data_IF_976305156860
#
_entry.id   IF_976305156860
#
_cell.length_a   1.000
_cell.length_b   1.000
_cell.length_c   1.000
_cell.angle_alpha   90.00
_cell.angle_beta   90.00
_cell.angle_gamma   90.00
#
_symmetry.space_group_name_H-M   'P 1'
#
loop_
_entity.id
_entity.type
_entity.pdbx_description
1 polymer ?
#
# COMPACT_ATOMS: atom_id res chain seq x y z
N UNK A 1 15.59 -9.59 1.01
CA UNK A 1 15.45 -8.67 -0.09
C UNK A 1 15.38 -9.10 -1.30
N UNK A 2 14.02 -8.64 -2.00
CA UNK A 2 13.44 -9.12 -3.08
C UNK A 2 14.18 -7.95 -4.25
N UNK A 3 15.16 -9.13 -5.55
CA UNK A 3 15.64 -8.41 -6.61
C UNK A 3 15.32 -8.88 -7.47
N UNK A 4 15.17 -8.11 -8.74
CA UNK A 4 14.39 -8.79 -10.04
C UNK A 4 12.71 -9.28 -9.96
N UNK A 5 12.83 -10.77 -10.48
CA UNK A 5 11.25 -11.10 -10.26
C UNK A 5 11.28 -12.34 -9.16
N UNK A 6 10.01 -12.18 -8.60
CA UNK A 6 9.79 -13.18 -7.50
C UNK A 6 8.75 -13.90 -8.44
N UNK A 7 8.59 -14.98 -8.59
CA UNK A 7 7.37 -15.61 -9.73
C UNK A 7 7.58 -17.17 -8.40
N UNK A 8 5.82 -17.29 -8.56
CA UNK A 8 5.11 -18.33 -7.97
C UNK A 8 4.20 -19.05 -8.37
N UNK A 9 3.81 -19.86 -8.25
CA UNK A 9 2.43 -20.97 -8.83
C UNK A 9 2.30 -21.17 -7.18
N UNK A 10 0.86 -21.21 -6.87
CA UNK A 10 0.49 -22.22 -5.51
C UNK A 10 -0.62 -22.38 -5.56
N UNK A 11 -0.93 -23.33 -5.65
CA UNK A 11 -2.07 -24.68 -5.84
C UNK A 11 -3.09 -23.98 -4.68
N UNK A 12 -4.36 -24.51 -5.42
CA UNK A 12 -5.44 -24.46 -4.82
C UNK A 12 -5.82 -24.76 -3.33
N UNK A 13 -6.26 -23.97 -2.51
CA UNK A 13 -6.17 -24.33 -0.83
C UNK A 13 -4.69 -24.49 -0.28
N UNK A 14 -3.63 -23.90 -0.97
CA UNK A 14 -2.16 -23.90 -0.63
C UNK A 14 -1.88 -22.45 -0.37
N UNK A 15 -0.92 -22.61 0.33
CA UNK A 15 -0.41 -20.84 0.97
C UNK A 15 1.09 -20.69 1.24
N UNK A 16 1.66 -20.06 0.32
CA UNK A 16 3.16 -19.52 0.44
C UNK A 16 3.65 -18.08 1.18
N UNK A 17 4.38 -18.58 2.29
CA UNK A 17 4.20 -17.25 3.32
C UNK A 17 5.97 -16.83 2.98
N UNK A 18 6.19 -15.64 2.93
CA UNK A 18 7.46 -15.51 2.91
C UNK A 18 7.40 -13.74 3.78
N UNK A 19 8.07 -14.13 4.61
CA UNK A 19 8.20 -12.77 6.13
C UNK A 19 9.83 -12.59 6.24
N UNK A 20 9.85 -11.55 5.78
CA UNK A 20 11.45 -10.79 6.10
C UNK A 20 11.13 -10.16 7.55
N UNK A 21 11.87 -10.08 8.43
CA UNK A 21 12.34 -9.14 9.30
C UNK A 21 13.49 -8.13 10.10
N UNK A 22 13.53 -7.33 10.86
CA UNK A 22 13.63 -6.96 10.97
C UNK A 22 14.38 -6.34 12.58
N UNK A 23 14.92 -6.61 13.88
CA UNK A 23 15.21 -6.37 15.13
C UNK A 23 16.22 -5.24 15.15
N UNK A 24 16.82 -4.23 14.93
CA UNK A 24 18.29 -3.79 14.44
C UNK A 24 17.64 -2.12 15.78
N UNK A 25 18.30 -2.30 16.74
CA UNK A 25 18.05 -1.36 17.47
C UNK A 25 18.91 0.00 17.07
N UNK A 26 20.15 -0.12 16.28
CA UNK A 26 20.01 1.01 15.35
C UNK A 26 20.74 1.05 13.79
N UNK A 27 20.27 1.78 13.03
CA UNK A 27 20.83 1.84 11.49
C UNK A 27 19.58 1.32 10.95
N UNK A 28 19.21 1.36 9.67
CA UNK A 28 18.01 1.32 8.25
C UNK A 28 17.73 -0.50 8.31
N UNK A 29 16.69 -0.75 8.93
CA UNK A 29 15.97 -2.06 9.18
C UNK A 29 15.36 -2.13 8.67
N UNK A 30 15.14 -2.76 7.63
CA UNK A 30 14.27 -3.01 6.60
C UNK A 30 13.46 -4.67 6.57
N UNK A 31 12.23 -4.84 6.92
CA UNK A 31 11.73 -5.90 7.27
C UNK A 31 11.71 -6.34 5.44
N UNK A 32 11.06 -6.31 4.99
CA UNK A 32 11.01 -6.92 3.41
C UNK A 32 11.28 -5.91 2.46
N UNK A 33 12.33 -5.69 1.82
CA UNK A 33 12.55 -4.53 0.68
C UNK A 33 12.68 -5.10 -0.46
N UNK A 34 12.04 -4.36 -1.46
CA UNK A 34 11.72 -4.32 -3.41
C UNK A 34 13.19 -4.06 -3.45
N UNK A 35 13.94 -4.52 -4.05
CA UNK A 35 14.68 -3.47 -5.23
C UNK A 35 14.41 -2.86 -5.93
N UNK A 36 14.98 -2.53 -6.84
CA UNK A 36 14.54 -1.38 -8.22
C UNK A 36 14.34 -2.32 -9.33
N UNK A 37 12.69 -2.10 -9.40
CA UNK A 37 11.83 -2.32 -10.78
C UNK A 37 11.55 -3.97 -10.13
N UNK A 38 11.29 -4.39 -9.03
CA UNK A 38 11.24 -5.97 -8.39
C UNK A 38 9.67 -5.81 -8.97
N UNK A 39 9.55 -7.17 -9.73
CA UNK A 39 8.06 -7.68 -9.61
C UNK A 39 8.02 -8.67 -9.30
N UNK A 40 6.56 -9.19 -8.53
CA UNK A 40 6.35 -10.32 -8.06
C UNK A 40 5.05 -10.51 -8.94
N UNK A 41 5.19 -12.00 -8.82
CA UNK A 41 4.07 -12.04 -9.48
C UNK A 41 3.14 -14.26 -9.29
N UNK A 42 1.93 -14.24 -8.82
CA UNK A 42 1.44 -14.91 -8.53
C UNK A 42 0.83 -15.63 -9.50
N UNK A 43 1.60 -16.59 -10.45
CA UNK A 43 1.12 -17.14 -11.54
C UNK A 43 -0.33 -17.60 -12.09
N UNK A 44 -0.86 -17.87 -12.98
CA UNK A 44 -1.98 -18.77 -13.35
C UNK A 44 -1.43 -20.32 -13.12
N UNK A 45 -2.78 -20.48 -13.14
CA UNK A 45 -3.19 -22.08 -13.40
C UNK A 45 -2.67 -22.73 -11.63
N UNK A 46 -2.90 -21.93 -10.48
CA UNK A 46 -3.08 -21.78 -9.14
C UNK A 46 -4.13 -21.37 -8.38
N UNK A 47 -4.51 -20.81 -7.61
CA UNK A 47 -5.77 -20.27 -7.23
C UNK A 47 -5.44 -20.47 -5.43
N UNK A 48 -4.36 -20.47 -5.11
CA UNK A 48 -3.59 -20.19 -3.91
C UNK A 48 -3.28 -18.80 -3.14
N UNK A 49 -2.86 -18.68 -1.89
CA UNK A 49 -2.44 -17.49 -1.49
C UNK A 49 -1.17 -17.34 -1.28
N UNK A 50 -0.70 -16.36 -1.58
CA UNK A 50 0.48 -15.82 -1.56
C UNK A 50 0.64 -14.77 -0.45
N UNK A 51 1.49 -14.55 0.45
CA UNK A 51 1.75 -13.34 2.00
C UNK A 51 2.97 -13.44 1.52
N UNK A 52 3.60 -11.96 1.36
CA UNK A 52 4.68 -11.38 2.18
C UNK A 52 4.60 -10.59 2.61
N UNK A 53 5.43 -10.62 3.96
CA UNK A 53 5.41 -10.00 5.35
C UNK A 53 6.68 -9.05 5.55
N UNK A 54 6.68 -8.09 5.73
CA UNK A 54 7.85 -7.40 6.65
C UNK A 54 7.74 -6.88 7.62
N UNK A 55 8.50 -7.66 8.79
CA UNK A 55 8.01 -6.95 10.34
C UNK A 55 9.36 -6.32 10.56
N UNK A 56 9.09 -4.90 11.60
CA UNK A 56 10.07 -4.21 12.02
C UNK A 56 9.42 -4.21 14.05
N UNK A 57 10.44 -4.44 14.50
CA UNK A 57 10.19 -4.30 16.11
C UNK A 57 10.80 -3.49 17.02
N UNK A 58 11.53 -2.54 16.39
CA UNK A 58 12.43 -1.68 16.96
C UNK A 58 13.08 -0.57 16.34
N UNK A 59 13.79 0.46 16.50
CA UNK A 59 14.89 1.45 15.86
C UNK A 59 13.37 2.33 14.88
N UNK A 60 13.97 2.81 13.75
CA UNK A 60 13.42 4.04 13.03
C UNK A 60 13.34 3.61 11.82
N UNK A 61 12.38 2.19 11.18
CA UNK A 61 12.41 1.90 9.71
C UNK A 61 11.27 0.67 9.62
N UNK A 62 11.22 0.26 8.03
CA UNK A 62 10.13 0.05 7.36
C UNK A 62 9.60 -1.10 7.72
N UNK A 63 8.48 -1.75 7.49
CA UNK A 63 8.30 -3.05 7.22
C UNK A 63 8.37 -3.33 5.85
N UNK A 64 7.27 -2.67 5.09
CA UNK A 64 7.90 -3.29 3.54
C UNK A 64 8.64 -2.09 2.96
N UNK A 65 9.03 -1.91 2.07
CA UNK A 65 10.18 -0.97 1.42
C UNK A 65 9.82 -1.25 0.02
N UNK A 66 9.45 -0.34 -1.10
CA UNK A 66 9.58 -0.29 -2.43
C UNK A 66 9.89 0.79 -3.05
N UNK A 67 11.42 1.31 -2.63
CA UNK A 67 12.03 2.25 -3.51
C UNK A 67 11.74 2.73 -4.82
N UNK A 68 11.63 1.90 -5.89
CA UNK A 68 11.54 2.20 -7.21
C UNK A 68 10.48 1.83 -7.79
N UNK A 69 9.86 2.02 -9.13
CA UNK A 69 8.76 1.08 -10.24
C UNK A 69 9.19 -0.41 -9.59
N UNK A 70 7.55 -1.02 -9.31
CA UNK A 70 7.35 -2.09 -8.70
C UNK A 70 5.96 -2.27 -9.55
N UNK A 71 5.51 -4.05 -10.14
CA UNK A 71 4.87 -4.39 -9.75
C UNK A 71 4.04 -6.00 -9.21
N UNK A 72 2.82 -5.78 -8.56
CA UNK A 72 2.47 -6.63 -8.04
C UNK A 72 1.42 -7.60 -9.39
N UNK A 73 1.61 -8.85 -9.25
CA UNK A 73 0.87 -9.01 -10.03
C UNK A 73 -0.26 -10.49 -9.82
N UNK A 74 -1.40 -10.55 -10.06
CA UNK A 74 -2.71 -12.06 -9.12
C UNK A 74 -2.98 -12.38 -10.77
N UNK A 75 -2.44 -13.58 -11.22
CA UNK A 75 -3.18 -14.09 -12.53
C UNK A 75 -3.97 -15.04 -11.98
N UNK A 76 -3.98 -15.67 -10.83
CA UNK A 76 -5.04 -16.65 -9.79
C UNK A 76 -4.94 -16.35 -8.45
N UNK A 77 -5.91 -16.90 -8.03
CA UNK A 77 -6.15 -16.66 -6.64
C UNK A 77 -5.68 -14.85 -5.55
N UNK A 78 -4.84 -14.98 -4.59
CA UNK A 78 -5.12 -14.37 -3.76
C UNK A 78 -3.46 -13.39 -3.01
N UNK A 79 -3.19 -12.26 -3.49
CA UNK A 79 -1.79 -12.15 -3.11
C UNK A 79 -1.65 -10.80 -1.43
N UNK A 80 -1.28 -10.82 -0.98
CA UNK A 80 -0.73 -9.98 0.23
C UNK A 80 0.21 -9.68 0.48
N UNK A 81 0.43 -8.11 0.61
CA UNK A 81 1.77 -7.87 0.93
C UNK A 81 1.68 -7.15 2.46
N UNK A 82 2.13 -6.86 3.56
CA UNK A 82 2.01 -6.62 4.66
C UNK A 82 2.98 -6.51 5.34
N UNK A 83 3.16 -4.85 5.55
CA UNK A 83 4.13 -4.68 6.64
C UNK A 83 3.37 -4.10 7.75
N UNK A 84 4.29 -4.68 9.11
CA UNK A 84 4.17 -4.11 10.17
C UNK A 84 4.78 -3.48 10.89
N UNK A 85 4.48 -2.67 12.10
CA UNK A 85 5.75 -1.69 12.52
C UNK A 85 5.57 -1.57 13.67
N UNK A 86 6.21 -1.53 14.97
CA UNK A 86 5.98 -1.32 16.35
C UNK A 86 6.77 -0.31 16.47
N UNK A 87 7.38 0.54 15.84
CA UNK A 87 8.06 2.07 15.87
C UNK A 87 7.58 3.01 15.86
N UNK A 88 8.48 4.13 15.32
CA UNK A 88 8.05 5.53 14.98
C UNK A 88 8.31 5.36 13.12
N UNK A 89 9.07 4.10 12.35
CA UNK A 89 8.77 4.49 10.81
C UNK A 89 7.17 3.89 10.72
N UNK A 90 7.62 3.88 8.85
CA UNK A 90 6.25 3.29 8.34
C UNK A 90 6.37 1.78 8.35
N UNK A 91 5.01 1.64 8.51
CA UNK A 91 4.67 0.04 8.55
C UNK A 91 5.04 -0.49 6.45
N UNK A 92 4.60 0.44 5.95
CA UNK A 92 4.71 0.43 4.07
C UNK A 92 4.87 1.97 3.89
N UNK A 93 6.08 1.61 3.15
CA UNK A 93 6.34 3.12 2.59
C UNK A 93 6.78 2.27 0.96
N UNK A 94 6.20 3.45 0.25
CA UNK A 94 6.71 2.97 -1.60
C UNK A 94 7.34 4.86 -2.05
N UNK A 95 8.65 4.92 -2.00
CA UNK A 95 8.81 6.63 -2.82
C UNK A 95 8.75 6.73 -4.13
N UNK A 96 9.31 8.15 -4.12
CA UNK A 96 9.22 8.63 -5.49
C UNK A 96 9.91 7.84 -6.72
N UNK A 97 10.45 6.58 -6.99
CA UNK A 97 11.05 6.01 -8.41
C UNK A 97 10.35 5.31 -9.14
N UNK A 98 9.34 5.70 -9.50
CA UNK A 98 8.09 4.94 -10.87
C UNK A 98 6.92 4.78 -10.11
N UNK A 99 6.05 4.60 -10.82
CA UNK A 99 4.90 3.72 -10.45
C UNK A 99 4.81 2.66 -9.70
N UNK A 100 3.84 2.23 -8.55
CA UNK A 100 3.44 0.87 -8.04
C UNK A 100 2.13 0.53 -8.96
N UNK A 101 2.33 -0.67 -9.80
CA UNK A 101 0.83 -1.11 -10.69
C UNK A 101 1.14 -2.75 -9.82
N UNK A 102 -0.20 -2.56 -9.47
CA UNK A 102 -1.23 -3.56 -9.24
C UNK A 102 -1.91 -4.20 -10.30
N UNK A 103 -1.82 -5.21 -10.68
CA UNK A 103 -2.04 -6.34 -11.72
C UNK A 103 -3.17 -7.29 -11.34
N UNK A 104 -4.25 -7.39 -11.54
CA UNK A 104 -5.27 -8.49 -11.04
C UNK A 104 -6.00 -9.27 -12.27
N UNK A 105 -5.78 -10.34 -12.56
CA UNK A 105 -6.98 -10.86 -13.49
C UNK A 105 -7.96 -10.90 -12.87
N UNK A 106 -9.56 -11.60 -13.64
CA UNK A 106 -10.55 -11.98 -12.92
C UNK A 106 -10.75 -12.79 -12.01
N UNK A 107 -11.48 -12.34 -11.37
CA UNK A 107 -11.33 -13.31 -9.55
C UNK A 107 -10.47 -13.30 -8.59
N UNK A 108 -9.24 -12.62 -9.28
CA UNK A 108 -8.13 -12.37 -8.45
C UNK A 108 -8.18 -11.27 -7.50
N UNK A 109 -7.26 -11.06 -6.33
CA UNK A 109 -7.08 -10.08 -5.41
C UNK A 109 -5.81 -10.03 -5.42
N UNK A 110 -5.68 -8.39 -5.01
CA UNK A 110 -4.08 -7.90 -4.54
C UNK A 110 -4.44 -6.97 -3.39
N UNK A 111 -3.97 -7.18 -1.81
CA UNK A 111 -3.95 -6.47 -0.42
C UNK A 111 -2.83 -6.41 -0.01
N UNK A 112 -2.76 -4.96 0.04
CA UNK A 112 -1.67 -3.89 0.75
C UNK A 112 -1.70 -4.04 1.95
N UNK A 113 -1.67 -4.11 3.15
CA UNK A 113 -1.86 -3.42 4.40
C UNK A 113 -0.64 -3.12 5.02
N UNK A 114 -0.99 -2.31 5.99
CA UNK A 114 0.24 -1.45 7.24
C UNK A 114 -0.48 -1.56 8.37
N UNK A 115 0.00 -2.08 9.04
CA UNK A 115 -0.33 -2.47 10.45
C UNK A 115 1.06 -1.17 11.30
N UNK A 116 0.41 -0.26 11.87
CA UNK A 116 1.48 0.52 13.00
C UNK A 116 0.77 0.51 14.04
N UNK A 117 1.74 0.46 15.49
CA UNK A 117 1.01 0.35 16.76
C UNK A 117 1.56 1.36 17.15
N UNK A 118 2.85 2.09 16.65
CA UNK A 118 3.16 2.64 18.12
C UNK A 118 3.08 4.51 17.15
N UNK A 119 3.33 5.14 17.18
CA UNK A 119 3.10 7.08 17.19
C UNK A 119 4.48 7.09 16.12
N UNK A 120 4.33 8.61 15.39
CA UNK A 120 5.40 8.97 14.42
C UNK A 120 4.91 9.34 12.93
N UNK A 121 5.15 7.97 12.48
CA UNK A 121 5.10 7.92 11.17
C UNK A 121 3.56 7.49 10.50
N UNK A 122 3.06 7.73 9.12
CA UNK A 122 2.01 6.49 8.59
C UNK A 122 1.90 5.32 8.68
N UNK A 123 0.76 4.23 8.77
CA UNK A 123 0.60 3.29 8.63
C UNK A 123 1.43 2.67 6.70
N UNK A 124 1.06 3.40 5.76
CA UNK A 124 1.34 3.93 4.68
C UNK A 124 1.32 4.94 4.06
N UNK A 125 2.62 4.74 3.79
CA UNK A 125 2.95 6.27 3.02
C UNK A 125 3.40 5.89 1.52
N UNK A 126 2.79 7.05 0.53
CA UNK A 126 2.76 6.80 -0.91
C UNK A 126 3.32 8.48 -1.27
N UNK A 127 4.68 8.39 -2.64
CA UNK A 127 4.59 9.15 -3.14
C UNK A 127 5.05 8.67 -4.45
N UNK A 128 4.10 8.27 -5.19
CA UNK A 128 4.08 7.99 -6.33
C UNK A 128 2.68 7.65 -6.89
N UNK A 129 2.50 7.26 -8.43
CA UNK A 129 1.63 6.58 -8.76
C UNK A 129 1.03 5.82 -8.39
N UNK A 130 -0.22 5.53 -8.43
CA UNK A 130 -1.02 3.65 -7.61
C UNK A 130 -1.59 3.89 -9.62
N UNK A 131 -0.84 2.37 -10.16
CA UNK A 131 -1.43 1.82 -11.43
C UNK A 131 -2.34 0.65 -10.62
N UNK A 132 -3.61 0.72 -10.92
CA UNK A 132 -4.95 -0.16 -11.05
C UNK A 132 -4.76 -1.41 -12.17
N UNK A 133 -4.47 -2.08 -13.02
CA UNK A 133 -4.77 -2.39 -14.17
C UNK A 133 -5.29 -3.92 -14.26
N UNK A 134 -5.85 -4.64 -14.73
CA UNK A 134 -7.07 -6.26 -15.14
C UNK A 134 -8.20 -6.50 -14.01
N UNK A 135 -8.89 -7.56 -14.32
CA UNK A 135 -10.54 -7.17 -14.30
C UNK A 135 -10.33 -7.45 -12.57
N UNK A 136 -9.45 -8.10 -12.33
CA UNK A 136 -9.66 -8.21 -10.85
C UNK A 136 -9.94 -7.30 -9.78
N UNK A 137 -9.70 -7.22 -8.57
CA UNK A 137 -9.48 -6.47 -7.16
C UNK A 137 -8.12 -6.08 -6.80
N UNK A 138 -8.07 -5.08 -6.10
CA UNK A 138 -6.96 -4.36 -5.44
C UNK A 138 -7.51 -3.59 -4.20
N UNK A 139 -7.09 -4.22 -2.57
CA UNK A 139 -7.23 -3.39 -1.81
C UNK A 139 -6.00 -2.41 -0.94
N UNK A 140 -5.57 -1.62 -0.74
CA UNK A 140 -4.73 -0.57 -0.06
C UNK A 140 -5.19 -0.45 1.63
N UNK A 141 -4.93 -0.99 2.60
CA UNK A 141 -5.43 -0.47 4.02
C UNK A 141 -4.51 -0.24 4.67
N UNK A 142 -4.36 1.21 5.20
CA UNK A 142 -3.30 1.91 6.50
C UNK A 142 -3.75 1.71 7.63
N UNK A 143 -3.87 0.72 8.68
CA UNK A 143 -3.96 1.32 9.98
C UNK A 143 -2.93 1.71 10.99
N UNK A 144 -3.78 2.89 12.03
CA UNK A 144 -2.15 3.44 12.52
C UNK A 144 -2.78 3.95 13.63
N UNK A 145 -2.08 3.76 15.11
CA UNK A 145 -2.43 3.78 16.69
C UNK A 145 -1.31 5.58 16.47
N UNK A 146 -2.17 6.55 16.92
CA UNK A 146 -1.19 7.57 17.53
C UNK A 146 -0.26 8.35 15.80
N UNK A 147 -1.25 7.81 14.18
CA UNK A 147 -0.77 9.08 13.44
C UNK A 147 -1.86 8.67 12.12
N UNK A 148 -1.39 9.12 10.89
CA UNK A 148 -2.06 8.76 9.83
C UNK A 148 -2.08 7.29 9.13
N UNK A 149 -3.38 6.88 9.22
CA UNK A 149 -3.32 5.49 8.49
C UNK A 149 -2.73 5.47 7.18
N UNK A 150 -3.00 5.97 6.25
CA UNK A 150 -2.34 6.55 4.70
C UNK A 150 -2.33 7.94 4.53
N UNK A 151 -1.04 7.86 4.17
CA UNK A 151 -0.11 9.42 3.86
C UNK A 151 -0.23 9.34 2.26
N UNK A 152 -0.45 10.27 1.50
CA UNK A 152 -0.22 10.37 0.45
C UNK A 152 0.22 11.64 -0.56
N UNK A 153 0.80 11.42 -1.36
CA UNK A 153 2.16 12.87 -1.94
C UNK A 153 1.62 13.15 -3.11
N UNK A 154 1.63 14.07 -4.09
CA UNK A 154 1.60 14.67 -4.74
C UNK A 154 1.60 13.36 -5.84
N UNK A 155 0.28 12.76 -6.15
CA UNK A 155 0.58 11.09 -7.18
C UNK A 155 -0.96 10.95 -7.66
N UNK A 156 -1.11 9.60 -8.24
CA UNK A 156 -2.17 9.65 -9.53
C UNK A 156 -2.66 8.12 -8.73
N UNK A 157 -3.28 8.42 -8.19
CA UNK A 157 -4.39 6.66 -8.46
C UNK A 157 -4.91 6.33 -9.79
N UNK A 158 -5.02 5.68 -10.39
CA UNK A 158 -5.11 5.61 -11.79
C UNK A 158 -5.52 4.01 -12.30
N UNK A 159 -7.07 3.84 -12.38
CA UNK A 159 -7.88 2.73 -12.35
C UNK A 159 -7.95 2.90 -13.25
N UNK A 160 -7.40 1.81 -14.48
CA UNK A 160 -8.21 0.83 -16.20
C UNK A 160 -9.30 0.26 -16.02
N UNK A 161 -8.92 -0.61 -14.96
CA UNK A 161 -9.84 -1.76 -14.66
C UNK A 161 -10.03 -2.33 -13.35
N UNK A 162 -11.15 -2.80 -13.54
CA UNK A 162 -11.38 -3.45 -12.04
C UNK A 162 -11.52 -2.96 -10.53
N UNK A 163 -11.23 -3.23 -9.88
CA UNK A 163 -11.76 -2.45 -8.40
C UNK A 163 -10.51 -1.80 -8.01
N UNK A 164 -10.37 -0.63 -7.23
CA UNK A 164 -9.01 -0.19 -6.16
C UNK A 164 -10.43 0.10 -5.01
N UNK A 165 -9.82 -0.50 -4.10
CA UNK A 165 -10.02 0.20 -2.57
C UNK A 165 -9.27 1.09 -1.55
N UNK A 166 -9.13 2.37 -1.06
CA UNK A 166 -8.25 2.25 -0.31
C UNK A 166 -8.59 3.16 0.68
N UNK A 167 -8.22 2.35 1.79
CA UNK A 167 -8.61 2.32 3.58
C UNK A 167 -7.95 2.74 4.56
N UNK A 168 -7.85 4.06 4.88
CA UNK A 168 -6.88 4.85 6.38
C UNK A 168 -7.83 4.53 7.11
N UNK A 169 -7.53 3.87 8.61
CA UNK A 169 -7.85 4.07 9.92
C UNK A 169 -7.29 4.39 10.63
N UNK A 170 -7.14 5.43 11.46
CA UNK A 170 -6.08 5.81 12.59
C UNK A 170 -7.12 6.66 13.59
N UNK A 171 -6.45 6.88 15.33
CA UNK A 171 -6.77 7.22 16.03
C UNK A 171 -6.55 9.23 16.03
N UNK A 172 -6.21 9.11 14.95
CA UNK A 172 -6.12 10.16 14.22
C UNK A 172 -6.40 11.05 12.95
N UNK A 173 -6.23 11.05 12.09
CA UNK A 173 -6.04 11.02 10.42
C UNK A 173 -6.17 9.49 9.74
N UNK A 174 -7.31 9.25 9.21
CA UNK A 174 -7.44 8.50 8.79
C UNK A 174 -6.63 8.57 7.27
N UNK A 175 -6.72 9.02 6.24
CA UNK A 175 -6.42 9.32 5.19
C UNK A 175 -5.53 11.20 5.03
N UNK A 176 -4.61 11.09 4.79
CA UNK A 176 -4.03 12.55 4.67
C UNK A 176 -3.67 12.64 3.31
N UNK A 177 -3.98 13.46 2.34
CA UNK A 177 -4.20 13.95 0.92
C UNK A 177 -3.17 15.02 0.72
N UNK A 178 -1.96 14.91 0.92
CA UNK A 178 -1.02 16.02 0.52
C UNK A 178 -0.52 16.36 -1.06
N UNK A 179 -0.48 18.11 -1.08
CA UNK A 179 -0.72 18.35 -2.48
C UNK A 179 -1.77 18.17 -3.67
N UNK A 180 -1.06 17.90 -5.13
CA UNK A 180 -2.14 17.68 -6.00
C UNK A 180 -2.03 15.40 -5.76
N UNK A 181 -3.45 15.38 -5.90
CA UNK A 181 -3.79 14.51 -5.80
C UNK A 181 -4.45 14.21 -6.93
N UNK A 182 -4.15 12.93 -7.95
CA UNK A 182 -5.72 13.13 -9.04
C UNK A 182 -6.48 11.67 -8.89
N UNK A 183 -7.68 11.59 -9.12
CA UNK A 183 -8.07 10.40 -8.76
C UNK A 183 -8.48 10.21 -10.65
N UNK A 184 -8.56 8.36 -11.29
CA UNK A 184 -8.80 8.58 -12.66
C UNK A 184 -9.39 7.05 -12.58
N UNK A 185 -10.45 6.61 -13.05
CA UNK A 185 -11.12 5.47 -13.24
C UNK A 185 -11.81 5.37 -14.39
N UNK A 186 -11.54 4.43 -15.22
CA UNK A 186 -11.82 4.45 -16.18
C UNK A 186 -13.48 3.64 -16.43
N UNK A 187 -14.28 3.50 -17.37
CA UNK A 187 -15.46 3.02 -17.34
C UNK A 187 -15.69 1.64 -17.33
N UNK A 188 -16.76 1.42 -16.44
CA UNK A 188 -16.96 -0.03 -16.01
C UNK A 188 -15.54 -0.30 -14.45
N UNK A 189 -15.01 0.72 -14.51
CA UNK A 189 -13.96 0.21 -13.16
C UNK A 189 -14.50 1.22 -12.00
N UNK A 190 -14.07 0.53 -10.47
CA UNK A 190 -14.31 1.44 -9.15
C UNK A 190 -12.84 1.71 -8.61
N UNK A 191 -12.89 3.06 -7.49
CA UNK A 191 -12.09 3.57 -7.03
C UNK A 191 -12.71 4.05 -6.06
N UNK A 192 -12.73 3.84 -4.62
CA UNK A 192 -13.00 3.55 -3.61
C UNK A 192 -11.92 4.40 -2.49
N UNK A 193 -12.07 5.41 -2.34
CA UNK A 193 -11.59 6.21 -0.59
C UNK A 193 -12.19 6.10 0.65
N UNK A 194 -12.00 5.79 1.61
CA UNK A 194 -12.44 5.64 2.63
C UNK A 194 -11.48 5.93 3.93
N UNK A 195 -11.44 7.15 4.62
CA UNK A 195 -10.96 7.52 5.84
C UNK A 195 -11.72 7.64 7.15
N UNK A 196 -11.61 7.13 8.06
CA UNK A 196 -11.65 6.54 9.01
C UNK A 196 -10.64 7.35 10.53
N UNK A 197 -10.81 8.08 11.19
CA UNK A 197 -10.71 8.46 12.76
C UNK A 197 -11.25 8.33 13.71
N UNK A 198 -10.29 7.50 14.64
CA UNK A 198 -11.48 7.27 15.77
C UNK A 198 -11.07 8.12 16.81
N UNK A 199 -10.40 9.19 16.61
CA UNK A 199 -10.27 10.39 17.59
C UNK A 199 -11.64 10.90 17.77
N UNK A 200 -11.39 12.16 18.96
CA UNK A 200 -12.62 12.79 19.20
C UNK A 200 -11.59 14.31 19.03
N UNK A 201 -10.60 14.32 18.81
CA UNK A 201 -10.14 15.76 18.64
C UNK A 201 -10.51 16.61 17.32
N UNK A 202 -10.79 18.07 17.32
CA UNK A 202 -11.21 18.43 16.75
C UNK A 202 -10.59 18.92 15.07
N UNK A 203 -9.50 18.83 15.22
CA UNK A 203 -8.31 18.56 14.06
C UNK A 203 -7.87 17.45 13.27
N UNK A 204 -8.99 16.13 13.55
CA UNK A 204 -8.60 15.06 13.42
C UNK A 204 -9.82 14.47 12.51
N UNK A 205 -9.66 13.77 11.59
CA UNK A 205 -10.42 13.89 9.94
C UNK A 205 -10.25 12.52 9.52
N UNK A 206 -11.41 11.86 8.79
CA UNK A 206 -11.76 10.09 8.41
C UNK A 206 -10.76 11.02 7.09
N UNK A 207 -11.05 11.80 6.64
CA UNK A 207 -9.91 11.97 5.08
C UNK A 207 -9.46 13.92 5.50
N UNK A 208 -8.55 13.93 5.31
CA UNK A 208 -7.56 15.49 5.38
C UNK A 208 -7.38 15.72 4.38
N UNK A 209 -7.70 17.16 3.29
CA UNK A 209 -7.37 17.64 2.25
C UNK A 209 -6.24 18.51 2.66
N UNK A 210 -4.85 18.21 3.34
CA UNK A 210 -3.86 18.96 3.10
C UNK A 210 -3.52 19.98 2.14
N UNK A 211 -3.82 20.93 1.69
CA UNK A 211 -3.66 21.97 0.39
C UNK A 211 -2.35 23.33 1.11
N UNK A 212 -1.48 22.88 1.45
CA UNK A 212 -0.82 23.48 2.24
C UNK A 212 -0.01 24.47 0.61
N UNK A 213 -0.77 24.13 -0.18
CA UNK A 213 -0.49 25.02 -1.47
C UNK A 213 -1.93 25.78 -2.13
N UNK A 214 -1.94 26.83 -1.56
CA UNK A 214 -2.95 27.72 -2.26
C UNK A 214 -3.38 27.62 -3.86
N UNK A 215 -4.16 26.92 -4.42
CA UNK A 215 -4.67 26.66 -5.44
C UNK A 215 -4.62 25.34 -6.12
N UNK A 216 -5.09 24.07 -5.21
CA UNK A 216 -4.33 22.88 -5.99
C UNK A 216 -5.93 21.93 -5.89
N UNK A 217 -6.56 21.64 -6.64
CA UNK A 217 -7.81 20.73 -6.69
C UNK A 217 -7.71 19.02 -6.56
N UNK A 218 -8.58 18.58 -5.92
CA UNK A 218 -8.77 17.17 -5.85
C UNK A 218 -9.53 17.21 -7.13
N UNK A 219 -8.82 16.34 -8.57
CA UNK A 219 -9.38 16.40 -10.07
C UNK A 219 -9.85 14.76 -9.66
N UNK A 220 -11.57 14.62 -9.81
CA UNK A 220 -12.17 13.70 -10.02
C UNK A 220 -12.49 13.54 -11.27
N UNK A 221 -11.88 12.50 -12.04
CA UNK A 221 -12.20 11.83 -13.30
C UNK A 221 -13.07 10.69 -13.77
N UNK A 222 -14.08 11.10 -14.34
CA UNK A 222 -15.23 9.73 -15.04
C UNK A 222 -14.80 9.37 -16.17
#
# INVERSE_FOLDING_TARGET
>A
QIGGSLNATVATGSLLNITGRANTTGGLGIGLNFSASAAVNLLAGGGGTMNLQGIVNSGAYIGVFIPNAGTLSAQSGNMTVTGNSTSNAWAFYATNGGALTLNTAAGSNIDIVGNKTAGGNSAISFWRTINKVGLGNASITGISQGNVGIFNSGLTYNVTAGNLRVIGISDTTGINLANTINFYAAAGSTLSVEGTSTSTASTDAGINFNTNNRGRNCNFFR
#
